data_IF_098794661175
#
_entry.id   IF_098794661175
#
_cell.length_a   1.000
_cell.length_b   1.000
_cell.length_c   1.000
_cell.angle_alpha   90.00
_cell.angle_beta   90.00
_cell.angle_gamma   90.00
#
_symmetry.space_group_name_H-M   'P 1'
#
loop_
_entity.id
_entity.type
_entity.pdbx_description
1 polymer ?
#
# COMPACT_ATOMS: atom_id res chain seq x y z
N UNK A 1 -28.78 5.75 -2.70
CA UNK A 1 -28.20 7.02 -3.23
C UNK A 1 -27.36 8.19 -2.08
N UNK A 2 -25.83 8.25 -2.67
CA UNK A 2 -24.95 8.90 -1.98
C UNK A 2 -25.42 10.12 -1.49
N UNK A 3 -25.79 11.21 -0.38
CA UNK A 3 -26.15 12.28 -0.12
C UNK A 3 -25.64 13.70 -0.46
N UNK A 4 -23.89 13.12 -1.36
CA UNK A 4 -23.12 14.02 -2.25
C UNK A 4 -23.39 14.00 -3.41
N UNK A 5 -23.53 13.18 -3.77
CA UNK A 5 -23.90 12.42 -5.26
C UNK A 5 -25.34 13.53 -5.61
N UNK A 6 -26.46 13.96 -4.89
CA UNK A 6 -27.94 14.33 -5.03
C UNK A 6 -27.39 15.86 -4.99
N UNK A 7 -26.29 16.12 -4.28
CA UNK A 7 -26.02 17.62 -4.03
C UNK A 7 -25.30 17.99 -5.08
N UNK A 8 -24.55 17.13 -5.76
CA UNK A 8 -23.44 17.79 -6.75
C UNK A 8 -24.61 17.63 -8.39
N UNK A 9 -25.71 17.02 -8.47
CA UNK A 9 -26.71 16.95 -8.90
C UNK A 9 -27.50 18.22 -9.81
N UNK A 10 -28.00 18.75 -7.81
CA UNK A 10 -29.07 19.71 -7.63
C UNK A 10 -28.03 21.10 -8.10
N UNK A 11 -26.70 21.44 -7.85
CA UNK A 11 -25.67 22.40 -7.73
C UNK A 11 -25.55 22.41 -9.58
N UNK A 12 -25.62 21.25 -10.55
CA UNK A 12 -24.94 21.10 -11.87
C UNK A 12 -26.77 21.31 -12.42
N UNK A 13 -27.55 21.55 -11.95
CA UNK A 13 -29.18 21.84 -12.48
C UNK A 13 -28.76 23.70 -12.23
N UNK A 14 -28.43 24.20 -11.03
CA UNK A 14 -28.59 25.68 -10.16
C UNK A 14 -27.71 26.25 -11.56
N UNK A 15 -26.18 25.62 -11.64
CA UNK A 15 -25.41 26.69 -12.44
C UNK A 15 -25.89 26.22 -14.13
N UNK A 16 -26.84 25.57 -14.38
CA UNK A 16 -27.37 25.52 -15.75
C UNK A 16 -28.83 26.62 -15.81
N UNK A 17 -29.45 26.86 -14.66
CA UNK A 17 -30.15 28.33 -14.93
C UNK A 17 -29.73 29.26 -14.55
N UNK A 18 -28.49 29.72 -14.21
CA UNK A 18 -28.30 30.69 -13.77
C UNK A 18 -25.84 30.53 -13.96
N UNK A 19 -25.90 30.58 -14.94
CA UNK A 19 -24.66 30.42 -15.60
C UNK A 19 -23.04 31.57 -14.91
N UNK A 20 -24.27 32.55 -14.78
CA UNK A 20 -23.04 34.07 -14.59
C UNK A 20 -23.12 33.99 -12.98
N UNK A 21 -23.25 33.04 -12.24
CA UNK A 21 -23.54 32.93 -10.86
C UNK A 21 -22.13 32.26 -10.55
N UNK A 22 -21.05 32.87 -9.88
CA UNK A 22 -19.68 32.40 -10.18
C UNK A 22 -19.61 31.43 -8.57
N UNK A 23 -20.34 31.98 -7.33
CA UNK A 23 -20.60 31.14 -6.21
C UNK A 23 -20.85 29.59 -6.26
N UNK A 24 -22.29 29.63 -7.22
CA UNK A 24 -22.61 28.24 -7.63
C UNK A 24 -21.34 27.17 -8.28
N UNK A 25 -20.70 28.17 -9.15
CA UNK A 25 -20.08 27.27 -10.08
C UNK A 25 -18.69 27.03 -9.07
N UNK A 26 -18.22 27.95 -7.93
CA UNK A 26 -16.83 27.62 -6.93
C UNK A 26 -17.56 26.18 -6.12
N UNK A 27 -18.67 25.94 -5.51
CA UNK A 27 -19.10 25.43 -4.87
C UNK A 27 -19.41 23.98 -5.44
N UNK A 28 -19.41 23.95 -6.52
CA UNK A 28 -19.92 22.63 -7.55
C UNK A 28 -18.08 22.24 -7.91
N UNK A 29 -17.48 23.24 -8.40
CA UNK A 29 -15.90 22.85 -8.35
C UNK A 29 -15.35 22.11 -6.97
N UNK A 30 -15.66 22.99 -6.12
CA UNK A 30 -14.84 22.26 -4.55
C UNK A 30 -16.22 20.85 -4.46
N UNK A 31 -17.33 20.61 -4.73
CA UNK A 31 -17.63 19.09 -3.97
C UNK A 31 -17.04 18.38 -5.35
N UNK A 32 -17.00 18.96 -6.74
CA UNK A 32 -16.78 17.80 -7.70
C UNK A 32 -14.68 17.58 -7.40
N UNK A 33 -14.04 18.32 -6.47
CA UNK A 33 -12.80 18.05 -6.35
C UNK A 33 -12.67 17.12 -4.81
N UNK A 34 -13.94 17.11 -4.12
CA UNK A 34 -13.98 16.40 -2.91
C UNK A 34 -14.37 15.26 -3.12
N UNK A 35 -14.83 14.75 -4.15
CA UNK A 35 -15.52 13.55 -5.12
C UNK A 35 -14.27 12.76 -5.56
N UNK A 36 -13.88 11.52 -4.84
CA UNK A 36 -12.08 10.59 -5.50
C UNK A 36 -13.38 9.85 -6.35
N UNK A 37 -12.25 10.53 -7.88
CA UNK A 37 -12.59 9.86 -9.02
C UNK A 37 -12.70 8.46 -9.51
N UNK A 38 -13.34 7.25 -9.97
CA UNK A 38 -12.66 5.72 -10.08
C UNK A 38 -11.34 5.90 -10.15
N UNK A 39 -10.65 6.50 -10.89
CA UNK A 39 -9.31 6.26 -10.95
C UNK A 39 -8.15 6.84 -10.15
N UNK A 40 -9.00 7.67 -9.23
CA UNK A 40 -8.67 8.22 -7.67
C UNK A 40 -8.58 6.62 -6.71
N UNK A 41 -9.51 5.81 -7.25
CA UNK A 41 -10.38 5.12 -6.30
C UNK A 41 -9.09 3.95 -6.34
N UNK A 42 -8.92 3.31 -7.88
CA UNK A 42 -7.87 2.46 -7.94
C UNK A 42 -6.46 2.65 -7.87
N UNK A 43 -6.14 3.96 -8.17
CA UNK A 43 -4.42 4.23 -7.23
C UNK A 43 -4.84 4.16 -5.87
N UNK A 44 -5.56 4.16 -5.50
CA UNK A 44 -5.96 4.28 -3.74
C UNK A 44 -5.78 2.88 -3.41
N UNK A 45 -6.38 1.89 -4.08
CA UNK A 45 -6.28 0.28 -3.70
C UNK A 45 -5.04 -0.41 -4.09
N UNK A 46 -4.57 0.44 -5.05
CA UNK A 46 -3.36 -0.72 -5.67
C UNK A 46 -1.91 -0.08 -4.90
N UNK A 47 -1.88 1.18 -4.89
CA UNK A 47 -0.90 2.02 -4.34
C UNK A 47 -0.86 1.85 -3.09
N UNK A 48 -1.74 2.21 -2.34
CA UNK A 48 -1.86 2.12 -0.87
C UNK A 48 -2.33 0.99 0.03
N UNK A 49 -3.17 0.02 -0.50
CA UNK A 49 -3.84 -1.12 -0.03
C UNK A 49 -3.10 -2.05 -0.37
N UNK A 50 -3.00 -2.25 -1.43
CA UNK A 50 -2.38 -3.31 -1.89
C UNK A 50 -0.33 -3.46 -1.20
N UNK A 51 -0.12 -1.88 -2.52
CA UNK A 51 1.08 -2.16 -2.16
C UNK A 51 1.57 -1.38 -0.84
N UNK A 52 1.14 -0.94 -0.27
CA UNK A 52 1.72 0.02 1.52
C UNK A 52 0.93 -0.95 2.25
N UNK A 53 -0.08 -1.48 2.32
CA UNK A 53 -0.49 -2.07 3.80
C UNK A 53 -0.45 -3.64 3.76
N UNK A 54 -0.72 -4.16 2.32
CA UNK A 54 -0.55 -5.65 1.74
C UNK A 54 0.75 -5.71 2.01
N UNK A 55 1.54 -5.92 1.04
CA UNK A 55 2.79 -6.33 0.23
C UNK A 55 4.17 -6.02 1.06
N UNK A 56 3.91 -4.90 1.97
CA UNK A 56 4.89 -4.42 2.53
C UNK A 56 5.06 -5.39 3.88
N UNK A 57 3.48 -5.32 4.68
CA UNK A 57 2.98 -6.33 5.44
C UNK A 57 3.69 -8.04 4.99
N UNK A 58 3.28 -8.16 4.57
CA UNK A 58 3.95 -9.39 3.55
C UNK A 58 5.36 -9.89 4.27
N UNK A 59 5.93 -8.80 3.01
CA UNK A 59 7.30 -8.80 2.83
C UNK A 59 8.34 -8.70 4.27
N UNK A 60 7.12 -7.93 5.22
CA UNK A 60 8.35 -7.81 6.65
C UNK A 60 8.28 -9.09 7.75
N UNK A 61 6.93 -9.72 7.12
CA UNK A 61 6.94 -11.20 7.63
C UNK A 61 8.10 -12.20 7.23
N UNK A 62 8.18 -12.15 5.60
CA UNK A 62 8.84 -13.03 5.08
C UNK A 62 10.27 -12.53 4.69
N UNK A 63 10.82 -11.26 4.44
CA UNK A 63 12.17 -10.90 3.82
C UNK A 63 12.86 -10.33 5.19
N UNK A 64 12.22 -9.95 6.34
CA UNK A 64 12.60 -8.82 7.23
C UNK A 64 12.20 -7.78 8.00
N UNK A 65 12.39 -6.95 8.89
CA UNK A 65 11.46 -6.02 9.12
C UNK A 65 13.07 -4.94 10.04
N UNK A 66 12.56 -3.74 9.60
CA UNK A 66 14.03 -2.73 10.75
C UNK A 66 13.15 -2.75 12.43
N UNK A 67 11.96 -2.75 12.73
CA UNK A 67 11.68 -2.76 13.50
C UNK A 67 10.60 -3.70 14.00
N UNK A 68 9.72 -3.26 14.76
CA UNK A 68 8.10 -3.78 15.04
C UNK A 68 7.07 -3.02 15.28
N UNK A 69 7.90 -1.40 14.78
CA UNK A 69 6.42 -0.37 14.57
C UNK A 69 6.34 -0.10 13.26
N UNK A 70 5.38 0.16 12.64
CA UNK A 70 4.61 0.26 11.32
C UNK A 70 5.02 2.03 11.15
N UNK A 71 5.82 1.99 10.20
CA UNK A 71 5.91 3.75 9.96
C UNK A 71 5.13 4.30 8.93
N UNK A 72 5.10 5.55 9.31
CA UNK A 72 4.15 6.44 8.07
C UNK A 72 4.90 6.45 6.94
N UNK A 73 4.68 6.42 5.32
CA UNK A 73 5.20 6.89 4.10
C UNK A 73 5.92 7.93 4.28
N UNK A 74 7.42 7.41 3.65
CA UNK A 74 8.41 8.45 3.63
C UNK A 74 9.77 8.28 4.46
N UNK A 75 9.45 7.29 5.11
CA UNK A 75 10.85 7.57 6.06
C UNK A 75 11.32 6.05 5.97
N UNK A 76 12.76 6.10 5.29
CA UNK A 76 13.74 5.36 4.94
C UNK A 76 14.69 4.21 5.93
N UNK A 77 14.48 4.69 6.86
CA UNK A 77 15.43 4.26 7.79
C UNK A 77 14.68 3.32 9.14
N UNK A 78 13.37 3.79 9.44
CA UNK A 78 12.84 3.17 10.13
C UNK A 78 11.18 2.68 9.81
N UNK A 79 10.58 0.95 10.46
CA UNK A 79 9.55 0.86 10.27
C UNK A 79 9.19 -0.06 8.73
N UNK A 80 10.33 -0.21 7.64
CA UNK A 80 10.49 -0.61 6.67
C UNK A 80 10.37 -2.48 6.62
N UNK A 81 10.07 -2.68 5.95
CA UNK A 81 10.87 -4.39 5.48
C UNK A 81 12.17 -4.73 4.81
N UNK A 82 13.20 -5.07 5.32
CA UNK A 82 14.35 -5.23 5.11
C UNK A 82 14.67 -6.71 4.75
N UNK A 83 15.44 -6.68 3.63
CA UNK A 83 15.89 -8.10 3.35
C UNK A 83 17.17 -8.94 3.86
N UNK A 84 18.82 -7.68 4.74
CA UNK A 84 18.96 -8.19 5.24
C UNK A 84 20.72 -8.02 3.82
N UNK A 85 19.98 -7.40 2.78
CA UNK A 85 21.28 -7.74 1.86
C UNK A 85 21.34 -6.00 1.21
N UNK A 86 22.22 -5.65 2.20
CA UNK A 86 22.46 -3.92 1.91
C UNK A 86 22.42 -3.59 1.05
N UNK A 87 23.22 -3.62 -0.31
CA UNK A 87 22.74 -3.08 -1.34
C UNK A 87 21.32 -3.35 -2.41
N UNK A 88 21.20 -4.18 -2.02
CA UNK A 88 19.33 -3.95 -2.37
C UNK A 88 18.60 -3.45 -2.03
N UNK A 89 18.81 -3.41 0.08
CA UNK A 89 18.20 -2.45 0.58
C UNK A 89 17.98 -1.11 0.59
N UNK A 90 19.46 -0.62 0.38
CA UNK A 90 20.13 0.75 -0.03
C UNK A 90 18.98 1.32 -1.13
N UNK A 91 19.51 0.41 -2.45
CA UNK A 91 19.02 0.86 -3.87
C UNK A 91 16.94 0.99 -3.39
N UNK A 92 16.77 0.25 -2.67
CA UNK A 92 14.82 0.19 -2.72
C UNK A 92 14.34 1.48 -1.58
N UNK A 93 15.26 1.78 -0.56
CA UNK A 93 15.12 2.44 0.57
C UNK A 93 15.55 3.79 0.01
N UNK A 94 16.20 4.01 -0.96
CA UNK A 94 17.67 4.79 -1.08
C UNK A 94 18.02 5.72 0.10
N UNK A 95 18.37 5.06 0.48
CA UNK A 95 18.98 5.59 1.72
C UNK A 95 19.99 4.45 2.44
N UNK A 96 21.40 5.13 2.89
CA UNK A 96 22.53 3.77 3.74
C UNK A 96 21.93 3.22 4.98
N UNK A 97 21.92 1.87 4.81
CA UNK A 97 21.83 0.90 6.06
C UNK A 97 22.10 1.22 7.04
N UNK A 98 23.66 2.13 7.47
CA UNK A 98 23.99 2.47 8.46
C UNK A 98 23.75 3.25 9.06
N UNK A 99 22.54 3.07 10.31
CA UNK A 99 21.79 3.14 10.98
C UNK A 99 22.64 3.47 11.96
N UNK A 100 22.33 4.66 13.16
CA UNK A 100 22.58 4.59 14.33
C UNK A 100 22.55 3.88 14.98
N UNK A 101 23.39 3.69 16.18
CA UNK A 101 23.63 2.36 17.15
C UNK A 101 22.16 2.28 18.12
N UNK A 102 21.81 3.17 18.22
CA UNK A 102 20.14 2.97 18.59
C UNK A 102 19.19 1.90 17.69
N UNK A 103 18.98 2.81 16.59
CA UNK A 103 18.25 2.04 15.70
C UNK A 103 18.63 0.39 15.22
N UNK A 104 20.13 0.46 14.75
CA UNK A 104 20.76 -1.36 14.51
C UNK A 104 20.63 -2.29 15.47
N UNK A 105 20.60 -1.63 16.58
CA UNK A 105 20.77 -2.77 17.78
C UNK A 105 19.08 -3.00 18.39
N UNK A 106 18.35 -2.21 17.70
CA UNK A 106 16.49 -3.01 17.92
C UNK A 106 16.43 -4.26 18.31
N UNK A 107 16.03 -4.99 18.93
CA UNK A 107 15.36 -6.04 19.56
C UNK A 107 14.86 -6.96 18.05
N UNK A 108 13.99 -5.99 17.89
CA UNK A 108 12.75 -6.40 16.94
C UNK A 108 12.95 -6.33 15.52
N UNK A 109 14.75 -5.77 15.28
CA UNK A 109 15.06 -6.12 13.64
C UNK A 109 15.61 -7.29 13.54
N UNK A 110 14.86 -7.40 12.20
CA UNK A 110 15.45 -8.97 11.94
C UNK A 110 15.88 -9.01 10.34
N UNK A 111 16.20 -10.16 9.83
CA UNK A 111 16.70 -10.07 8.43
C UNK A 111 16.62 -11.94 8.10
N UNK A 112 16.05 -11.85 7.23
CA UNK A 112 15.46 -13.31 6.51
C UNK A 112 16.52 -13.66 5.58
N UNK A 113 16.65 -12.93 4.60
CA UNK A 113 17.29 -13.02 3.54
C UNK A 113 16.37 -13.80 2.25
N UNK A 114 15.21 -13.72 2.70
CA UNK A 114 14.14 -14.10 1.61
C UNK A 114 14.20 -15.77 1.96
N UNK A 115 14.72 -16.18 2.44
CA UNK A 115 14.91 -17.56 2.96
C UNK A 115 13.00 -18.26 3.23
N UNK A 116 12.64 -17.66 4.27
CA UNK A 116 10.88 -18.02 4.36
C UNK A 116 9.95 -17.87 2.93
N UNK A 117 10.49 -17.11 1.89
CA UNK A 117 9.96 -16.41 1.02
C UNK A 117 10.11 -17.44 -0.25
N UNK A 118 11.60 -17.60 -0.29
CA UNK A 118 11.58 -19.10 -1.66
C UNK A 118 11.32 -20.26 -1.16
N UNK A 119 11.22 -20.66 0.64
CA UNK A 119 10.46 -22.08 0.59
C UNK A 119 8.92 -21.78 0.76
N UNK A 120 8.47 -21.28 1.08
CA UNK A 120 7.05 -20.77 0.64
C UNK A 120 7.11 -20.94 -0.93
N UNK A 121 7.27 -20.01 -2.10
CA UNK A 121 7.26 -20.11 -3.53
C UNK A 121 7.54 -22.03 -3.73
N UNK A 122 8.59 -22.33 -3.46
CA UNK A 122 9.10 -23.64 -3.52
C UNK A 122 8.03 -25.05 -3.16
N UNK A 123 7.34 -24.59 -1.68
CA UNK A 123 6.47 -25.12 -1.77
C UNK A 123 5.16 -24.94 -2.06
N UNK A 124 4.68 -24.04 -2.70
CA UNK A 124 4.00 -23.69 -3.63
C UNK A 124 3.39 -24.53 -4.55
N UNK A 125 4.93 -24.20 -5.64
CA UNK A 125 5.10 -24.96 -6.84
C UNK A 125 5.36 -26.24 -6.92
N UNK A 126 5.56 -27.42 -5.85
CA UNK A 126 5.29 -28.37 -4.89
C UNK A 126 3.92 -28.81 -5.32
N UNK A 127 3.24 -28.01 -4.21
CA UNK A 127 1.54 -28.28 -3.88
C UNK A 127 0.93 -28.07 -5.25
N UNK A 128 1.33 -27.23 -6.23
CA UNK A 128 0.56 -27.01 -7.42
C UNK A 128 0.85 -28.40 -8.68
N UNK A 129 1.85 -29.08 -8.22
CA UNK A 129 2.44 -30.74 -8.89
C UNK A 129 1.64 -31.11 -8.68
N UNK A 130 1.37 -31.48 -6.92
CA UNK A 130 0.86 -32.47 -6.47
C UNK A 130 -0.50 -32.82 -6.43
N UNK A 131 -1.06 -31.59 -6.07
CA UNK A 131 -2.66 -31.67 -5.89
C UNK A 131 -3.03 -29.78 -6.25
N UNK A 132 -3.80 -30.05 -7.11
CA UNK A 132 -4.31 -28.29 -7.81
C UNK A 132 -5.14 -28.06 -6.86
N UNK A 133 -6.00 -28.56 -6.16
CA UNK A 133 -6.81 -28.57 -5.35
C UNK A 133 -6.58 -28.14 -3.86
N UNK A 134 -5.35 -28.24 -3.42
CA UNK A 134 -4.68 -27.77 -1.90
C UNK A 134 -4.07 -26.71 -2.84
N UNK A 135 -3.43 -26.24 -3.89
CA UNK A 135 -3.21 -25.14 -4.50
C UNK A 135 -3.87 -23.98 -4.46
N UNK A 136 -4.88 -24.20 -4.65
CA UNK A 136 -5.88 -23.20 -4.98
C UNK A 136 -6.68 -23.07 -3.54
N UNK A 137 -6.73 -24.16 -2.98
CA UNK A 137 -7.22 -23.54 -1.33
C UNK A 137 -6.49 -22.56 -0.83
N UNK A 138 -4.60 -22.83 -0.71
CA UNK A 138 -3.87 -22.16 -0.16
C UNK A 138 -3.85 -20.75 -0.90
N UNK A 139 -3.90 -20.60 -2.33
CA UNK A 139 -4.03 -19.53 -2.98
C UNK A 139 -5.39 -18.45 -2.07
N UNK A 140 -6.43 -19.06 -1.89
CA UNK A 140 -7.78 -18.31 -1.79
C UNK A 140 -7.90 -17.91 -0.38
N UNK A 141 -6.66 -18.72 0.54
CA UNK A 141 -6.73 -18.23 2.20
C UNK A 141 -5.41 -17.24 2.24
N UNK A 142 -4.38 -17.17 1.46
CA UNK A 142 -3.40 -16.01 1.36
C UNK A 142 -3.90 -14.80 0.62
#
# INVERSE_FOLDING_TARGET
MDNMGLNISRLEQQVKQDPTNQDLRTQLANLKMTKPSFGNNMKFLFRYQIGWMYIRYFMWNFAGRQNDLQNTTGNSQNGNWISGIDGFDEWRLKAPQDLPKQLSYNKARNTYYFLPLILGILGMIVMAKRSKMDFYTVLIMF
#
